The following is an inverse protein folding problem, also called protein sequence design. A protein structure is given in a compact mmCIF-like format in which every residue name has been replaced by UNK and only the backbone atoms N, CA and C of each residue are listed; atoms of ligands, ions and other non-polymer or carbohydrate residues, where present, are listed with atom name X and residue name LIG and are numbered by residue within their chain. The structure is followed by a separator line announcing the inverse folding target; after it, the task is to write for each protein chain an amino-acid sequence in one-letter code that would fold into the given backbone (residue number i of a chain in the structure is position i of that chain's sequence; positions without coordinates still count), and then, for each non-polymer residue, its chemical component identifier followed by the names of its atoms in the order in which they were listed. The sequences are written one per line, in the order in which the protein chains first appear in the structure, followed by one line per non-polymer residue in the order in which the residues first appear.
data_IF_036424271833
#
_entry.id   IF_036424271833
#
_cell.length_a   1.000
_cell.length_b   1.000
_cell.length_c   1.000
_cell.angle_alpha   90.00
_cell.angle_beta   90.00
_cell.angle_gamma   90.00
#
_symmetry.space_group_name_H-M   'P 1'
#
loop_
_entity.id
_entity.type
_entity.pdbx_description
1 polymer ?
#
# COMPACT_ATOMS: atom_id res chain seq x y z
N UNK A 1 42.92 -43.02 4.91
CA UNK A 1 42.92 -41.91 5.76
C UNK A 1 43.00 -40.47 5.09
N UNK A 2 44.41 -40.49 3.77
CA UNK A 2 44.19 -38.92 3.57
C UNK A 2 43.29 -38.77 2.54
N UNK A 3 42.59 -39.58 1.71
CA UNK A 3 41.54 -39.28 1.02
C UNK A 3 39.77 -38.84 1.82
N UNK A 4 39.92 -39.74 2.54
CA UNK A 4 38.83 -39.19 3.25
C UNK A 4 39.02 -37.79 4.06
N UNK A 5 39.71 -37.55 4.61
CA UNK A 5 40.54 -35.91 5.00
C UNK A 5 39.83 -34.96 3.80
N UNK A 6 40.47 -35.30 2.96
CA UNK A 6 40.53 -34.25 1.93
C UNK A 6 38.73 -34.35 1.29
N UNK A 7 37.93 -35.36 1.25
CA UNK A 7 36.81 -35.28 1.31
C UNK A 7 35.85 -34.70 2.14
N UNK A 8 36.00 -35.12 3.28
CA UNK A 8 35.36 -33.98 4.63
C UNK A 8 35.83 -32.64 4.65
N UNK A 9 37.31 -31.92 3.95
CA UNK A 9 37.68 -30.26 3.97
C UNK A 9 36.81 -29.87 2.47
N UNK A 10 36.70 -30.85 1.34
CA UNK A 10 35.76 -30.68 0.57
C UNK A 10 34.07 -30.39 1.13
N UNK A 11 33.60 -31.30 1.40
CA UNK A 11 32.25 -30.91 2.38
C UNK A 11 31.99 -29.79 3.07
N UNK A 12 33.56 -29.50 3.85
CA UNK A 12 32.85 -28.59 4.60
C UNK A 12 33.02 -27.04 3.68
N UNK A 13 33.68 -26.69 2.96
CA UNK A 13 33.58 -25.61 2.30
C UNK A 13 32.44 -25.52 1.50
N UNK A 14 31.74 -26.43 0.76
CA UNK A 14 30.77 -26.26 0.21
C UNK A 14 29.04 -25.83 1.28
N UNK A 15 29.38 -26.06 2.69
CA UNK A 15 28.23 -25.26 3.69
C UNK A 15 28.57 -24.40 3.71
N UNK A 16 29.96 -23.49 3.95
CA UNK A 16 30.57 -22.25 3.87
C UNK A 16 29.95 -21.15 2.65
N UNK A 17 29.40 -21.40 1.77
CA UNK A 17 28.88 -20.63 0.93
C UNK A 17 27.58 -19.83 1.29
N UNK A 18 27.75 -18.64 1.67
CA UNK A 18 26.85 -17.83 2.19
C UNK A 18 25.15 -17.78 0.75
N UNK A 19 24.55 -18.30 1.30
CA UNK A 19 23.11 -18.52 0.26
C UNK A 19 23.04 -16.98 0.13
N UNK A 20 23.50 -16.84 -1.69
CA UNK A 20 23.44 -15.48 -2.08
C UNK A 20 21.90 -15.23 -2.26
N UNK A 21 21.77 -14.48 -1.16
CA UNK A 21 19.83 -14.03 -1.09
C UNK A 21 20.40 -13.61 -2.80
N UNK A 22 19.28 -13.60 -3.46
CA UNK A 22 18.73 -13.18 -4.78
C UNK A 22 17.72 -12.27 -4.18
N UNK A 23 18.03 -11.26 -4.52
CA UNK A 23 17.42 -9.80 -4.61
C UNK A 23 16.16 -10.07 -5.71
N UNK A 24 15.14 -9.97 -5.76
CA UNK A 24 14.32 -9.98 -6.67
C UNK A 24 14.46 -8.66 -7.45
N UNK A 25 14.49 -9.00 -9.36
CA UNK A 25 14.41 -7.85 -10.25
C UNK A 25 13.41 -7.26 -9.81
N UNK A 26 13.99 -5.80 -9.80
CA UNK A 26 13.27 -4.74 -9.65
C UNK A 26 13.39 -3.69 -10.61
N UNK A 27 12.73 -3.46 -11.85
CA UNK A 27 12.91 -3.08 -12.56
C UNK A 27 12.40 -1.14 -12.65
N UNK A 28 11.88 -0.63 -11.49
CA UNK A 28 11.30 0.40 -11.23
C UNK A 28 12.18 0.93 -10.72
N UNK A 29 11.36 2.68 -10.89
CA UNK A 29 12.49 3.61 -10.41
C UNK A 29 12.75 3.54 -9.05
N UNK A 30 11.76 3.30 -8.73
CA UNK A 30 11.63 2.89 -7.41
C UNK A 30 11.97 1.68 -6.17
N UNK A 31 12.82 1.88 -4.79
CA UNK A 31 12.62 0.58 -4.63
C UNK A 31 11.59 -0.48 -4.42
N UNK A 32 11.85 -1.55 -4.17
CA UNK A 32 11.11 -2.87 -4.34
C UNK A 32 9.65 -2.90 -3.79
N UNK A 33 10.06 -2.73 -2.05
CA UNK A 33 9.39 -2.33 -1.15
C UNK A 33 7.87 -1.76 -1.83
N UNK A 34 8.36 -0.31 -2.15
CA UNK A 34 7.74 1.12 -2.48
C UNK A 34 7.34 0.43 -3.63
N UNK A 35 8.00 -0.18 -4.36
CA UNK A 35 6.89 -0.79 -5.57
C UNK A 35 5.62 -1.81 -5.63
N UNK A 36 5.77 -2.39 -4.52
CA UNK A 36 4.84 -3.44 -4.01
C UNK A 36 3.43 -2.66 -3.44
N UNK A 37 4.15 -1.75 -2.76
CA UNK A 37 2.58 -1.02 -2.07
C UNK A 37 2.03 -0.12 -3.15
N UNK A 38 2.79 0.79 -3.92
CA UNK A 38 1.92 1.49 -4.66
C UNK A 38 1.36 0.21 -5.81
N UNK A 39 1.82 -0.70 -6.12
CA UNK A 39 1.08 -2.05 -6.29
C UNK A 39 0.15 -2.42 -6.19
N UNK A 40 0.27 -2.61 -4.74
CA UNK A 40 -0.94 -2.94 -3.65
C UNK A 40 -2.05 -1.90 -4.20
N UNK A 41 -1.88 -0.71 -3.47
CA UNK A 41 -2.80 0.60 -3.35
C UNK A 41 -3.47 0.38 -4.81
N UNK A 42 -2.59 0.62 -6.07
CA UNK A 42 -3.24 0.44 -7.05
C UNK A 42 -4.42 -0.84 -7.51
N UNK A 43 -4.28 -2.40 -6.86
CA UNK A 43 -4.93 -2.99 -7.06
C UNK A 43 -6.34 -3.26 -5.90
N UNK A 44 -6.54 -2.17 -5.30
CA UNK A 44 -7.59 -1.48 -4.33
C UNK A 44 -8.01 -0.18 -5.02
N UNK A 45 -8.05 0.29 -5.96
CA UNK A 45 -8.14 1.17 -6.80
C UNK A 45 -10.21 1.22 -6.78
N UNK A 46 -10.74 0.20 -6.87
CA UNK A 46 -12.14 0.15 -6.53
C UNK A 46 -12.99 0.48 -5.83
N UNK A 47 -12.51 -0.63 -3.98
CA UNK A 47 -12.62 0.29 -3.27
C UNK A 47 -12.42 0.83 -2.78
N UNK A 48 -11.45 2.07 -2.98
CA UNK A 48 -10.84 3.26 -2.60
C UNK A 48 -11.67 4.38 -3.52
N UNK A 49 -12.29 4.13 -4.09
CA UNK A 49 -13.39 5.35 -5.23
C UNK A 49 -14.21 4.51 -4.84
N UNK A 50 -14.84 3.85 -4.49
CA UNK A 50 -16.24 3.25 -4.00
C UNK A 50 -16.45 3.94 -2.27
N UNK A 51 -15.40 4.42 -1.71
CA UNK A 51 -15.22 5.44 -0.24
C UNK A 51 -15.03 6.22 0.07
N UNK A 52 -14.70 6.90 -1.28
CA UNK A 52 -14.26 8.09 -1.08
C UNK A 52 -15.53 9.06 -1.73
N UNK A 53 -16.17 8.39 -2.67
CA UNK A 53 -17.51 8.42 -3.35
C UNK A 53 -18.75 8.84 -2.47
N UNK A 54 -18.88 7.16 -2.24
CA UNK A 54 -19.99 7.85 -0.43
C UNK A 54 -19.65 8.34 0.11
N UNK A 55 -18.45 8.49 0.94
CA UNK A 55 -17.86 9.57 2.68
C UNK A 55 -18.60 10.95 1.77
N UNK A 56 -18.10 11.32 0.61
CA UNK A 56 -18.90 13.02 -0.11
C UNK A 56 -19.94 12.84 -0.72
N UNK A 57 -20.87 11.79 -1.09
CA UNK A 57 -22.20 11.88 -1.67
C UNK A 57 -23.22 13.48 -1.45
N UNK A 58 -22.51 12.91 0.16
CA UNK A 58 -23.76 14.15 0.74
C UNK A 58 -23.44 15.75 1.18
N UNK A 59 -21.99 15.63 0.68
CA UNK A 59 -21.20 16.73 1.05
C UNK A 59 -21.68 18.01 0.27
N UNK A 60 -21.84 18.92 0.31
CA UNK A 60 -22.52 20.16 -0.96
C UNK A 60 -21.33 21.24 -0.71
N UNK A 61 -20.37 20.94 -0.46
CA UNK A 61 -19.23 22.22 -0.71
C UNK A 61 -18.30 21.06 -1.72
N UNK A 62 -18.33 19.60 -1.37
CA UNK A 62 -17.40 18.57 -2.50
C UNK A 62 -17.25 19.05 -3.69
N UNK A 63 -15.75 19.22 -4.01
CA UNK A 63 -15.97 19.15 -5.63
C UNK A 63 -16.16 18.27 -5.98
N UNK A 64 -16.86 18.03 -7.70
CA UNK A 64 -17.66 16.82 -8.47
C UNK A 64 -16.25 16.04 -8.82
N UNK A 65 -15.56 16.38 -9.01
CA UNK A 65 -13.87 15.73 -9.50
C UNK A 65 -12.85 15.52 -8.25
N UNK A 66 -13.34 15.20 -7.63
CA UNK A 66 -12.33 14.86 -6.20
C UNK A 66 -11.60 13.48 -6.97
N UNK A 67 -10.37 13.57 -6.50
CA UNK A 67 -9.29 12.62 -7.19
C UNK A 67 -8.70 12.28 -5.88
N UNK A 68 -7.87 11.12 -6.21
CA UNK A 68 -6.71 10.53 -5.07
C UNK A 68 -5.59 10.14 -5.98
N UNK A 69 -4.53 10.62 -5.03
CA UNK A 69 -2.73 9.83 -5.77
C UNK A 69 -2.59 8.76 -4.77
N UNK A 70 -1.80 7.85 -5.57
CA UNK A 70 -1.56 6.41 -4.91
C UNK A 70 -0.03 7.06 -4.44
N UNK A 71 0.96 7.96 -4.71
CA UNK A 71 2.07 8.26 -3.95
C UNK A 71 1.95 9.09 -2.95
N UNK A 72 0.41 9.47 -2.56
CA UNK A 72 -0.16 10.29 -1.27
C UNK A 72 -0.76 9.13 -0.20
N UNK A 73 -1.80 7.83 -0.49
CA UNK A 73 -1.94 7.43 0.00
C UNK A 73 -0.95 6.52 0.51
N UNK A 74 -1.29 5.99 1.99
CA UNK A 74 -0.62 5.62 3.34
C UNK A 74 -1.24 4.17 3.51
N UNK A 75 -0.30 3.00 3.47
CA UNK A 75 -0.76 1.66 4.33
C UNK A 75 -0.65 2.26 5.56
N UNK A 76 -1.28 2.14 6.74
CA UNK A 76 -0.81 2.17 8.16
C UNK A 76 -0.73 1.20 8.74
N UNK A 77 -1.54 -0.11 8.05
CA UNK A 77 -1.59 -1.32 8.97
C UNK A 77 -2.16 -2.54 8.01
N UNK A 78 -1.48 -3.57 7.80
CA UNK A 78 -2.15 -4.60 7.16
C UNK A 78 -2.07 -5.86 8.54
N UNK A 79 -3.83 -6.47 8.82
CA UNK A 79 -3.70 -7.32 9.79
C UNK A 79 -4.18 -8.43 9.00
N UNK A 80 -3.17 -9.92 8.91
CA UNK A 80 -3.75 -10.54 9.12
C UNK A 80 -4.71 -11.53 9.65
N UNK A 81 -5.78 -11.77 8.93
CA UNK A 81 -7.09 -12.35 8.93
C UNK A 81 -6.91 -14.31 9.41
N UNK A 82 -6.75 -15.06 10.29
CA UNK A 82 -6.07 -16.18 10.16
C UNK A 82 -4.89 -17.06 9.78
N UNK A 83 -4.70 -17.68 9.05
CA UNK A 83 -3.45 -18.48 8.65
C UNK A 83 -2.73 -17.45 7.34
N UNK A 84 -1.53 -17.73 7.46
CA UNK A 84 -0.45 -16.84 6.49
C UNK A 84 -1.30 -17.61 5.05
N UNK A 85 -2.00 -16.65 4.37
CA UNK A 85 -2.01 -17.06 2.69
C UNK A 85 -3.69 -16.61 3.00
N UNK A 86 -4.59 -16.94 3.75
CA UNK A 86 -5.76 -16.93 3.67
C UNK A 86 -6.22 -15.31 3.25
N UNK A 87 -6.62 -14.42 4.27
CA UNK A 87 -7.04 -13.32 4.32
C UNK A 87 -6.51 -11.69 5.09
N UNK A 88 -6.36 -10.47 4.73
CA UNK A 88 -5.81 -9.80 4.84
C UNK A 88 -6.69 -8.37 4.95
N UNK A 89 -6.57 -7.95 6.00
CA UNK A 89 -7.31 -6.22 5.75
C UNK A 89 -5.99 -5.52 5.85
N UNK A 90 -6.23 -4.69 5.39
CA UNK A 90 -5.08 -3.22 4.78
C UNK A 90 -6.20 -2.03 5.20
N UNK A 91 -5.59 -1.12 6.62
CA UNK A 91 -6.12 0.14 6.71
C UNK A 91 -4.82 1.21 6.16
N UNK A 92 -5.73 1.93 4.61
CA UNK A 92 -5.57 3.01 4.15
C UNK A 92 -5.92 4.24 5.19
N UNK A 93 -4.71 5.23 4.74
CA UNK A 93 -5.46 6.50 4.82
C UNK A 93 -5.07 6.92 3.78
N UNK A 94 -6.06 8.12 2.92
CA UNK A 94 -6.19 8.32 1.69
C UNK A 94 -6.91 10.10 1.98
N UNK A 95 -5.72 10.53 0.48
CA UNK A 95 -6.03 12.29 0.72
C UNK A 95 -6.95 12.44 -0.73
N UNK A 96 -8.20 12.29 -0.84
CA UNK A 96 -8.96 13.07 -2.12
C UNK A 96 -8.31 14.47 -2.01
N UNK A 97 -8.34 15.15 -3.54
CA UNK A 97 -7.93 16.07 -3.42
C UNK A 97 -8.77 16.45 -5.17
N UNK A 98 -8.44 18.12 -5.59
CA UNK A 98 -8.88 18.57 -6.54
C UNK A 98 -8.36 19.68 -7.24
N UNK A 99 -8.29 19.62 -8.28
CA UNK A 99 -7.61 20.71 -9.35
C UNK A 99 -5.83 20.69 -9.52
N UNK A 100 -5.23 21.56 -8.85
CA UNK A 100 -4.02 21.37 -8.59
C UNK A 100 -3.51 20.70 -7.58
N UNK A 101 -4.10 19.41 -6.61
CA UNK A 101 -3.62 18.85 -5.71
C UNK A 101 -3.61 19.33 -4.57
N UNK A 102 -5.29 19.93 -4.48
CA UNK A 102 -4.87 20.64 -3.56
C UNK A 102 -6.24 19.75 -2.69
N UNK A 103 -5.13 19.11 -1.39
CA UNK A 103 -5.86 18.13 -0.24
C UNK A 103 -7.87 18.55 0.25
N UNK A 104 -8.80 17.75 0.41
CA UNK A 104 -9.77 18.33 0.32
C UNK A 104 -9.99 17.76 1.67
N UNK A 105 -9.77 16.51 1.88
CA UNK A 105 -10.06 15.70 2.91
C UNK A 105 -9.04 14.31 3.27
N UNK A 106 -9.41 13.93 4.64
CA UNK A 106 -8.43 12.90 4.81
C UNK A 106 -9.65 11.82 5.34
N UNK A 107 -9.27 10.20 5.15
CA UNK A 107 -10.31 9.06 5.30
C UNK A 107 -9.11 8.18 5.53
N UNK A 108 -9.70 7.30 6.69
CA UNK A 108 -9.30 6.18 6.45
C UNK A 108 -10.24 5.37 6.38
N UNK A 109 -9.85 4.13 5.40
CA UNK A 109 -10.26 2.94 4.48
C UNK A 109 -10.19 2.26 5.23
N UNK A 110 -10.68 0.57 5.81
CA UNK A 110 -10.15 -0.63 6.07
C UNK A 110 -10.85 -1.77 4.63
N UNK A 111 -9.46 -1.98 4.14
CA UNK A 111 -10.28 -3.13 2.84
C UNK A 111 -9.74 -4.36 2.90
N UNK A 112 -10.50 -5.73 2.18
CA UNK A 112 -9.79 -6.95 2.09
C UNK A 112 -8.94 -7.00 1.27
N UNK A 113 -7.68 -7.19 1.22
CA UNK A 113 -6.89 -7.55 0.41
C UNK A 113 -7.74 -7.95 -1.18
N UNK A 114 -8.61 -8.92 -1.25
CA UNK A 114 -9.47 -9.41 -1.61
C UNK A 114 -10.12 -8.55 -2.73
N UNK A 115 -10.23 -6.71 -2.28
CA UNK A 115 -11.07 -5.91 -2.90
C UNK A 115 -12.24 -5.24 -2.31
N UNK A 116 -12.51 -6.34 -0.96
CA UNK A 116 -13.78 -5.52 -0.87
C UNK A 116 -13.73 -4.56 0.39
N UNK A 117 -14.34 -3.57 0.31
CA UNK A 117 -14.51 -2.45 1.40
C UNK A 117 -15.05 -3.00 2.65
N UNK A 118 -14.60 -3.13 3.23
CA UNK A 118 -15.02 -3.46 5.31
C UNK A 118 -15.84 -2.03 5.85
N UNK A 119 -14.89 -0.62 6.08
CA UNK A 119 -15.24 0.13 6.95
C UNK A 119 -14.54 0.94 6.21
N UNK A 120 -15.29 2.09 6.49
CA UNK A 120 -14.56 3.68 6.02
C UNK A 120 -14.58 5.06 7.30
N UNK A 121 -13.82 5.53 7.81
CA UNK A 121 -13.87 6.95 8.67
C UNK A 121 -13.40 8.08 7.76
N UNK A 122 -14.14 9.52 7.90
CA UNK A 122 -13.83 10.24 7.36
C UNK A 122 -13.42 11.36 8.79
N UNK A 123 -12.15 11.47 8.38
CA UNK A 123 -11.33 12.14 9.48
C UNK A 123 -11.81 13.97 9.42
N UNK A 124 -11.30 14.48 8.50
CA UNK A 124 -11.07 15.97 8.00
C UNK A 124 -11.90 16.18 6.69
N UNK A 125 -12.33 17.36 7.09
CA UNK A 125 -12.45 18.55 5.18
C UNK A 125 -11.88 19.13 5.70
N UNK A 126 -11.04 19.89 4.53
CA UNK A 126 -10.27 21.10 4.65
C UNK A 126 -10.98 22.11 3.74
N UNK A 127 -11.75 22.86 4.56
CA UNK A 127 -11.68 24.29 3.64
C UNK A 127 -11.00 24.91 3.56
N UNK A 128 -10.55 25.18 2.31
CA UNK A 128 -9.62 26.34 1.50
C UNK A 128 -10.39 27.73 1.70
N UNK A 129 -10.15 28.68 2.59
CA UNK A 129 -10.56 29.89 2.80
C UNK A 129 -10.41 30.11 1.43
N UNK A 130 -11.74 30.85 0.30
CA UNK A 130 -10.97 31.69 -0.78
C UNK A 130 -10.55 33.01 0.11
N UNK A 131 -9.36 33.20 -0.16
CA UNK A 131 -8.79 34.43 0.35
C UNK A 131 -9.35 35.83 -0.13
N UNK A 132 -10.73 35.80 -1.68
CA UNK A 132 -10.76 36.70 -2.73
C UNK A 132 -12.17 37.01 -2.11
N UNK A 133 -12.22 37.96 -0.92
CA UNK A 133 -12.97 38.90 -0.43
C UNK A 133 -12.67 40.13 -0.25
#
# INVERSE_FOLDING_TARGET
MKRILVLTCILSLCISVPSAFAKPINEADTDFTKTLEYALIISLIEPIDEAITTIYKDDKNAPEDLEWSVDEAEILKIKQLGEVGEAYEITLKVFPYYGNKQIYGEDLLVVQAGGELIEFHHLDTYHVKDERK
#
